data_IF_463993207569
#
_entry.id   IF_463993207569
#
_cell.length_a   1.000
_cell.length_b   1.000
_cell.length_c   1.000
_cell.angle_alpha   90.00
_cell.angle_beta   90.00
_cell.angle_gamma   90.00
#
_symmetry.space_group_name_H-M   'P 1'
#
loop_
_entity.id
_entity.type
_entity.pdbx_description
1 polymer ?
#
# COMPACT_ATOMS: atom_id res chain seq x y z
N UNK A 1 -11.41 6.35 -5.18
CA UNK A 1 -10.70 5.98 -6.25
C UNK A 1 -9.10 6.20 -5.76
N UNK A 2 -8.21 5.45 -6.40
CA UNK A 2 -6.66 6.10 -6.16
C UNK A 2 -6.39 6.05 -8.02
N UNK A 3 -5.40 7.35 -7.81
CA UNK A 3 -5.22 7.50 -9.33
C UNK A 3 -3.97 7.75 -9.34
N UNK A 4 -2.86 7.38 -10.10
CA UNK A 4 -1.40 7.33 -10.80
C UNK A 4 -1.38 8.42 -11.96
N UNK A 5 -0.52 9.08 -11.95
CA UNK A 5 0.01 9.86 -13.24
C UNK A 5 1.25 10.20 -13.48
N UNK A 6 2.08 9.79 -14.54
CA UNK A 6 3.40 10.11 -14.94
C UNK A 6 3.98 9.60 -13.77
N UNK A 7 4.28 8.69 -12.94
CA UNK A 7 5.02 8.24 -12.19
C UNK A 7 6.67 8.03 -12.64
N UNK A 8 7.41 8.05 -11.92
CA UNK A 8 9.10 8.05 -12.51
C UNK A 8 9.59 8.22 -11.10
N UNK A 9 10.37 6.93 -11.11
CA UNK A 9 10.79 6.77 -10.03
C UNK A 9 12.29 5.69 -10.22
N UNK A 10 13.58 5.79 -9.63
CA UNK A 10 14.77 4.84 -9.65
C UNK A 10 15.46 4.88 -8.47
N UNK A 11 15.84 4.10 -7.90
CA UNK A 11 17.23 3.39 -7.12
C UNK A 11 18.52 4.62 -6.82
N UNK A 12 18.68 4.65 -8.27
CA UNK A 12 19.97 5.87 -8.94
C UNK A 12 19.32 6.65 -9.67
N UNK A 13 20.21 7.65 -9.90
CA UNK A 13 19.83 9.15 -10.23
C UNK A 13 19.72 8.32 -11.76
N UNK A 14 20.68 7.73 -12.32
CA UNK A 14 21.02 7.44 -13.83
C UNK A 14 19.96 6.32 -14.38
N UNK A 15 19.16 5.57 -13.65
CA UNK A 15 18.09 4.55 -13.87
C UNK A 15 17.24 4.47 -13.24
N UNK A 16 16.33 4.93 -13.96
CA UNK A 16 14.71 5.12 -13.83
C UNK A 16 14.49 3.30 -13.66
N UNK A 17 13.37 3.19 -12.74
CA UNK A 17 12.98 2.11 -12.37
C UNK A 17 11.12 1.75 -12.92
N UNK A 18 10.63 2.97 -12.26
CA UNK A 18 9.58 3.67 -13.46
C UNK A 18 9.91 4.65 -13.98
N UNK A 19 9.24 4.56 -15.26
CA UNK A 19 9.32 5.95 -16.25
C UNK A 19 7.90 6.35 -16.83
N UNK A 20 7.33 7.26 -16.52
CA UNK A 20 5.65 7.75 -16.97
C UNK A 20 4.87 6.22 -16.69
N UNK A 21 4.71 6.21 -15.45
CA UNK A 21 3.57 5.18 -15.10
C UNK A 21 2.36 5.69 -14.71
N UNK A 22 0.91 5.28 -15.57
CA UNK A 22 -0.24 5.84 -15.36
C UNK A 22 -1.56 5.06 -15.24
N UNK A 23 -2.13 4.82 -14.05
CA UNK A 23 -3.30 4.02 -14.06
C UNK A 23 -4.21 4.64 -13.10
N UNK A 24 -5.39 4.12 -12.63
CA UNK A 24 -6.38 3.91 -11.95
C UNK A 24 -6.56 2.88 -11.42
N UNK A 25 -7.49 3.00 -10.18
CA UNK A 25 -8.50 2.04 -9.44
C UNK A 25 -9.39 2.57 -9.33
N UNK A 26 -11.05 2.69 -9.64
CA UNK A 26 -11.79 3.06 -9.12
C UNK A 26 -12.41 2.53 -8.06
N UNK A 27 -13.42 2.66 -6.95
CA UNK A 27 -14.11 1.78 -6.08
C UNK A 27 -14.69 0.51 -6.46
N UNK A 28 -14.63 0.27 -5.35
CA UNK A 28 -14.90 -1.41 -5.33
C UNK A 28 -14.18 -2.51 -7.10
N UNK A 29 -13.03 -2.06 -7.55
CA UNK A 29 -12.43 -2.34 -8.59
C UNK A 29 -11.12 -3.39 -7.67
N UNK A 30 -10.97 -3.95 -8.45
CA UNK A 30 -9.69 -4.85 -8.72
C UNK A 30 -9.10 -5.04 -10.11
N UNK A 31 -7.43 -4.43 -9.43
CA UNK A 31 -6.35 -3.58 -10.59
C UNK A 31 -5.33 -5.00 -10.64
N UNK A 32 -5.17 -5.63 -11.71
CA UNK A 32 -3.94 -5.93 -11.47
C UNK A 32 -3.13 -5.16 -12.85
N UNK A 33 -1.51 -5.31 -11.74
CA UNK A 33 -0.05 -4.83 -12.75
C UNK A 33 0.52 -6.23 -13.29
N UNK A 34 0.23 -6.10 -14.10
CA UNK A 34 1.11 -7.66 -15.13
C UNK A 34 2.99 -7.09 -15.42
N UNK A 35 3.88 -7.79 -15.68
CA UNK A 35 5.10 -7.55 -16.27
C UNK A 35 6.07 -8.77 -15.66
N UNK A 36 6.70 -8.72 -16.18
CA UNK A 36 7.94 -10.09 -15.56
C UNK A 36 8.59 -9.44 -14.92
N UNK A 37 9.28 -9.78 -14.24
CA UNK A 37 10.58 -9.75 -12.96
C UNK A 37 11.35 -8.69 -13.18
N UNK A 38 11.62 -7.63 -12.66
CA UNK A 38 12.14 -6.13 -12.46
C UNK A 38 11.35 -5.38 -13.84
N UNK A 39 10.40 -5.56 -13.91
CA UNK A 39 9.45 -4.88 -14.72
C UNK A 39 8.72 -3.35 -13.80
N UNK A 40 9.19 -3.35 -12.97
CA UNK A 40 8.33 -2.25 -11.89
C UNK A 40 7.53 -2.66 -10.61
N UNK A 41 6.55 -3.53 -11.29
CA UNK A 41 5.59 -4.08 -10.16
C UNK A 41 5.69 -3.36 -8.46
N UNK A 42 6.75 -4.29 -8.33
CA UNK A 42 6.61 -3.96 -6.44
C UNK A 42 7.23 -2.63 -6.19
N UNK A 43 8.05 -2.20 -7.23
CA UNK A 43 8.74 -0.36 -6.94
C UNK A 43 7.59 0.07 -7.36
N UNK A 44 6.32 -0.02 -8.06
CA UNK A 44 5.21 0.68 -8.25
C UNK A 44 4.21 0.64 -6.88
N UNK A 45 3.80 -0.47 -6.39
CA UNK A 45 3.27 -0.53 -5.09
C UNK A 45 3.80 0.02 -3.96
N UNK A 46 5.07 -0.17 -3.80
CA UNK A 46 6.05 0.50 -2.51
C UNK A 46 5.91 1.94 -2.60
N UNK A 47 5.79 2.73 -3.97
CA UNK A 47 5.88 4.13 -4.10
C UNK A 47 4.42 4.65 -3.88
N UNK A 48 3.28 3.92 -4.27
CA UNK A 48 1.89 4.20 -3.73
C UNK A 48 1.63 3.94 -2.72
N UNK A 49 2.43 3.09 -1.54
CA UNK A 49 2.16 2.37 -0.41
C UNK A 49 2.95 3.52 0.69
N UNK A 50 3.90 5.22 -0.05
CA UNK A 50 4.65 5.84 0.65
C UNK A 50 6.26 5.32 1.17
N UNK A 51 6.55 4.18 1.01
CA UNK A 51 7.45 3.41 1.31
C UNK A 51 8.94 4.12 0.42
N UNK A 52 8.30 4.72 -0.82
CA UNK A 52 9.60 5.31 -2.00
C UNK A 52 8.64 6.14 -2.45
N UNK A 53 9.69 7.29 -2.35
CA UNK A 53 9.32 8.62 -2.89
C UNK A 53 9.52 8.64 -4.57
N UNK A 54 8.53 9.08 -4.66
CA UNK A 54 8.65 9.14 -6.56
C UNK A 54 9.66 10.65 -6.83
N UNK A 55 9.98 10.34 -8.19
CA UNK A 55 10.94 11.54 -8.32
C UNK A 55 10.31 13.15 -9.42
N UNK A 56 9.15 12.23 -9.62
CA UNK A 56 7.90 12.87 -10.97
C UNK A 56 6.55 11.80 -10.83
N UNK A 57 5.11 12.95 -10.88
CA UNK A 57 4.04 12.26 -11.39
C UNK A 57 3.58 12.81 -10.04
N UNK A 58 2.30 12.39 -10.06
CA UNK A 58 1.41 12.25 -8.90
C UNK A 58 0.77 11.20 -8.74
N UNK A 59 0.06 10.83 -7.20
CA UNK A 59 -0.45 10.03 -6.59
C UNK A 59 -1.81 10.63 -5.89
N UNK A 60 -2.96 10.86 -6.55
CA UNK A 60 -4.27 11.15 -5.63
C UNK A 60 -4.85 9.88 -5.09
N UNK A 61 -5.17 10.29 -4.19
CA UNK A 61 -6.27 8.63 -3.26
C UNK A 61 -7.74 9.85 -2.96
N UNK A 62 -9.09 9.22 -3.11
CA UNK A 62 -10.18 9.59 -2.91
C UNK A 62 -10.10 11.71 -2.67
N UNK A 63 -9.25 11.70 -4.17
CA UNK A 63 -9.20 13.46 -4.51
C UNK A 63 -8.33 14.48 -3.67
N UNK A 64 -7.33 13.36 -2.86
CA UNK A 64 -6.23 14.24 -1.89
C UNK A 64 -5.11 13.68 -2.57
N UNK A 65 -4.19 15.00 -2.56
CA UNK A 65 -3.01 14.19 -3.28
C UNK A 65 -2.31 13.90 -2.18
N UNK A 66 -1.63 12.74 -2.02
CA UNK A 66 -0.42 11.84 -0.99
C UNK A 66 0.38 11.85 -1.49
N UNK A 67 1.11 12.32 -2.73
CA UNK A 67 2.18 11.84 -3.97
C UNK A 67 3.27 12.67 -2.46
N UNK A 68 4.09 11.46 -2.48
CA UNK A 68 5.38 11.98 -1.50
C UNK A 68 5.09 11.69 0.13
N UNK A 69 4.05 11.46 0.48
CA UNK A 69 3.65 11.25 1.94
C UNK A 69 4.34 10.17 2.60
N UNK A 70 4.48 10.13 3.71
CA UNK A 70 5.56 8.58 4.58
C UNK A 70 4.50 8.00 4.17
N UNK A 71 5.05 6.38 4.50
CA UNK A 71 4.25 5.13 4.53
C UNK A 71 2.93 5.67 5.59
N UNK A 72 3.42 5.91 7.06
CA UNK A 72 2.56 6.19 8.49
C UNK A 72 1.30 6.92 7.64
N UNK A 73 1.76 7.86 7.25
CA UNK A 73 0.35 8.59 6.28
C UNK A 73 -0.43 7.98 5.04
N UNK A 74 -0.28 7.28 4.56
CA UNK A 74 -0.57 6.83 3.84
C UNK A 74 -1.50 5.70 4.34
N UNK A 75 -0.66 4.80 5.19
CA UNK A 75 -1.45 4.23 5.89
C UNK A 75 -3.18 4.51 6.59
N UNK A 76 -2.78 5.54 7.35
CA UNK A 76 -3.71 6.38 7.94
C UNK A 76 -5.04 6.64 6.92
N UNK A 77 -4.64 7.10 5.30
CA UNK A 77 -5.72 7.85 4.73
C UNK A 77 -6.44 6.21 4.03
N UNK A 78 -6.09 5.17 4.52
CA UNK A 78 -6.60 4.24 4.19
C UNK A 78 -6.06 3.09 3.29
N UNK A 79 -4.69 3.14 2.63
CA UNK A 79 -4.00 2.43 1.81
C UNK A 79 -3.10 1.28 2.82
N UNK A 80 -3.00 0.09 2.41
CA UNK A 80 -2.26 -0.64 3.09
C UNK A 80 -1.85 -1.23 2.21
N UNK A 81 -0.45 -1.98 2.28
CA UNK A 81 0.18 -2.82 1.51
C UNK A 81 0.88 -4.31 2.20
N UNK A 82 0.22 -4.90 1.57
CA UNK A 82 0.68 -6.23 1.80
C UNK A 82 2.03 -6.87 1.42
N UNK A 83 3.39 -6.76 2.29
CA UNK A 83 4.28 -7.57 1.40
C UNK A 83 4.89 -8.87 0.80
N UNK A 84 5.48 -8.91 -0.01
CA UNK A 84 5.87 -10.31 -0.56
C UNK A 84 6.36 -10.74 0.54
N UNK A 85 6.47 -12.38 0.76
CA UNK A 85 7.31 -12.80 1.48
C UNK A 85 6.92 -12.97 3.13
N UNK A 86 5.46 -12.90 2.88
CA UNK A 86 4.84 -12.36 4.35
C UNK A 86 4.91 -11.57 5.46
N UNK A 87 6.46 -11.49 5.77
CA UNK A 87 7.17 -10.22 6.91
C UNK A 87 6.12 -10.43 8.26
N UNK A 88 5.84 -11.56 8.63
CA UNK A 88 5.29 -11.41 9.75
C UNK A 88 6.10 -11.60 11.18
N UNK A 89 5.86 -11.01 12.11
CA UNK A 89 6.62 -10.94 13.81
C UNK A 89 6.81 -12.42 14.02
N UNK A 90 7.05 -13.31 13.46
CA UNK A 90 7.62 -14.71 14.01
C UNK A 90 7.59 -15.40 15.65
N UNK A 91 7.84 -13.89 16.40
CA UNK A 91 7.79 -14.46 17.77
C UNK A 91 6.97 -13.66 18.66
N UNK A 92 5.36 -13.17 18.10
CA UNK A 92 4.58 -12.72 18.29
C UNK A 92 3.21 -13.71 18.16
N UNK A 93 2.18 -14.11 18.42
CA UNK A 93 1.27 -14.79 18.35
C UNK A 93 0.38 -14.41 17.08
N UNK A 94 -0.45 -14.82 16.88
CA UNK A 94 -1.32 -14.31 15.72
C UNK A 94 -2.15 -13.44 15.96
N UNK A 95 -2.93 -13.24 17.47
CA UNK A 95 -3.56 -12.51 17.97
C UNK A 95 -2.52 -11.24 17.96
N UNK A 96 -1.62 -11.24 18.07
CA UNK A 96 -0.83 -9.69 18.34
C UNK A 96 -0.60 -9.40 17.11
N UNK A 97 0.15 -10.38 16.13
CA UNK A 97 0.44 -9.91 14.86
C UNK A 97 -0.92 -8.91 14.02
N UNK A 98 -2.59 -9.41 14.26
CA UNK A 98 -3.57 -9.02 14.00
C UNK A 98 -4.12 -7.87 14.83
N UNK A 99 -3.38 -7.73 15.93
CA UNK A 99 -3.87 -6.42 16.74
C UNK A 99 -2.76 -5.12 16.30
N UNK A 100 -1.27 -5.19 15.72
CA UNK A 100 -0.57 -4.63 15.56
C UNK A 100 -0.97 -3.40 13.78
N UNK A 101 -1.84 -4.46 13.16
CA UNK A 101 -2.33 -4.10 11.97
C UNK A 101 -3.69 -3.07 12.63
N UNK A 102 -4.02 -2.90 13.55
CA UNK A 102 -5.24 -2.19 13.76
C UNK A 102 -4.90 -0.91 15.03
N UNK A 103 -3.39 -0.66 14.78
CA UNK A 103 -2.35 0.24 15.26
C UNK A 103 -3.15 2.19 15.44
N UNK A 104 -3.17 2.19 14.31
CA UNK A 104 -3.93 3.53 13.93
C UNK A 104 -5.03 3.54 13.93
N UNK A 105 -6.16 2.62 14.72
CA UNK A 105 -7.69 2.70 14.82
C UNK A 105 -7.60 2.80 16.09
N UNK A 106 -8.96 3.58 16.60
CA UNK A 106 -9.12 4.27 18.22
C UNK A 106 -10.53 3.70 18.69
N UNK A 107 -11.30 3.15 17.56
CA UNK A 107 -12.78 2.84 18.24
C UNK A 107 -12.07 1.10 18.47
N UNK A 108 -12.78 0.76 19.73
CA UNK A 108 -12.28 -0.70 20.04
C UNK A 108 -13.46 -1.57 19.39
N UNK A 109 -14.80 -1.28 19.15
CA UNK A 109 -15.55 -1.86 18.98
C UNK A 109 -15.61 -2.00 17.28
N UNK A 110 -14.86 -1.18 16.83
CA UNK A 110 -14.81 -1.25 14.61
C UNK A 110 -13.20 -2.29 15.10
N UNK A 111 -12.44 -2.06 15.61
CA UNK A 111 -11.42 -3.17 16.08
C UNK A 111 -11.80 -5.00 15.92
N UNK A 112 -12.93 -4.66 17.30
CA UNK A 112 -13.25 -6.19 17.69
C UNK A 112 -14.13 -7.32 16.56
N UNK A 113 -15.10 -6.04 15.42
CA UNK A 113 -15.97 -6.76 14.86
C UNK A 113 -14.97 -7.04 13.82
N UNK A 114 -14.39 -6.10 13.41
CA UNK A 114 -12.86 -6.88 12.27
C UNK A 114 -12.44 -7.66 12.74
N UNK A 115 -11.98 -8.16 13.52
CA UNK A 115 -11.10 -9.19 14.33
C UNK A 115 -11.88 -10.30 14.15
N UNK A 116 -13.10 -10.52 14.50
CA UNK A 116 -14.54 -11.05 14.19
C UNK A 116 -14.31 -11.65 13.16
N UNK A 117 -14.21 -10.68 12.21
CA UNK A 117 -14.64 -10.84 10.62
C UNK A 117 -13.25 -11.85 9.96
N UNK A 118 -12.19 -11.40 10.49
CA UNK A 118 -10.92 -12.21 10.33
C UNK A 118 -11.19 -13.42 10.39
N UNK A 119 -11.34 -13.78 12.14
CA UNK A 119 -11.46 -14.81 12.28
C UNK A 119 -12.74 -15.95 11.51
N UNK A 120 -13.65 -15.33 11.18
CA UNK A 120 -14.88 -16.34 10.60
C UNK A 120 -14.00 -15.98 9.14
N UNK A 121 -13.11 -15.72 8.35
CA UNK A 121 -12.62 -16.18 7.19
C UNK A 121 -11.69 -16.93 7.08
N UNK A 122 -10.94 -16.50 8.81
CA UNK A 122 -9.28 -17.84 8.41
C UNK A 122 -9.69 -18.17 9.94
N UNK A 123 -10.59 -19.25 10.14
CA UNK A 123 -10.42 -19.99 10.68
C UNK A 123 -9.39 -20.28 11.99
#
# INVERSE_FOLDING_TARGET
>A
MLEVKNLKFGYSAMMPVLNDISFQAGNQEIVAILGSNGAGKTTTLKTVSGLLKPWEGTITYNGEDITGMPAYGVLKKGISLVPEGRMLFGKLTVYENLSMGAYTRKNQDEIKKTLDMVYELFP
#
